data_IF_200760416412
#
_entry.id   IF_200760416412
#
_cell.length_a   1.000
_cell.length_b   1.000
_cell.length_c   1.000
_cell.angle_alpha   90.00
_cell.angle_beta   90.00
_cell.angle_gamma   90.00
#
_symmetry.space_group_name_H-M   'P 1'
#
loop_
_entity.id
_entity.type
_entity.pdbx_description
1 polymer ?
#
# COMPACT_ATOMS: atom_id res chain seq x y z
N UNK A 1 -13.93 -4.79 -20.95
CA UNK A 1 -14.18 -3.88 -21.58
C UNK A 1 -13.40 -3.02 -22.56
N UNK A 2 -12.94 -3.56 -23.43
CA UNK A 2 -11.93 -2.43 -24.63
C UNK A 2 -12.89 -1.81 -25.77
N UNK A 3 -12.17 -1.19 -25.87
CA UNK A 3 -13.47 0.24 -26.71
C UNK A 3 -14.53 0.82 -26.54
N UNK A 4 -15.02 0.49 -25.15
CA UNK A 4 -16.27 0.85 -24.72
C UNK A 4 -15.90 2.20 -23.54
N UNK A 5 -17.25 2.75 -24.11
CA UNK A 5 -17.37 3.92 -22.88
C UNK A 5 -18.13 3.24 -21.86
N UNK A 6 -17.49 4.47 -20.46
CA UNK A 6 -18.40 4.04 -19.14
C UNK A 6 -19.92 3.60 -19.71
N UNK A 7 -20.66 4.22 -20.16
CA UNK A 7 -21.74 4.39 -20.13
C UNK A 7 -22.47 2.87 -20.65
N UNK A 8 -21.90 2.73 -21.95
CA UNK A 8 -21.63 1.30 -22.73
C UNK A 8 -21.70 -0.03 -21.15
N UNK A 9 -20.23 0.30 -20.93
CA UNK A 9 -20.11 -0.79 -19.76
C UNK A 9 -21.39 -1.01 -18.25
N UNK A 10 -22.08 0.61 -18.26
CA UNK A 10 -23.09 0.68 -17.30
C UNK A 10 -24.24 -0.35 -17.82
N UNK A 11 -24.66 0.50 -19.03
CA UNK A 11 -25.53 -0.18 -19.54
C UNK A 11 -25.51 -1.91 -19.47
N UNK A 12 -24.40 -2.49 -19.92
CA UNK A 12 -24.34 -3.85 -19.98
C UNK A 12 -24.71 -4.62 -18.96
N UNK A 13 -23.70 -3.91 -17.58
CA UNK A 13 -24.04 -4.63 -16.30
C UNK A 13 -25.89 -4.39 -15.85
N UNK A 14 -25.90 -3.21 -16.20
CA UNK A 14 -27.53 -2.93 -15.81
C UNK A 14 -28.45 -4.10 -16.49
N UNK A 15 -28.06 -4.32 -17.61
CA UNK A 15 -29.16 -5.34 -18.31
C UNK A 15 -28.59 -6.67 -17.66
N UNK A 16 -27.38 -7.24 -17.76
CA UNK A 16 -27.11 -8.70 -17.27
C UNK A 16 -27.73 -8.58 -15.54
N UNK A 17 -27.66 -7.68 -14.77
CA UNK A 17 -28.51 -7.65 -13.56
C UNK A 17 -29.99 -7.51 -13.94
N UNK A 18 -30.82 -7.29 -14.82
CA UNK A 18 -31.85 -6.84 -14.71
C UNK A 18 -32.71 -8.24 -15.49
N UNK A 19 -31.87 -9.70 -15.29
CA UNK A 19 -31.93 -10.79 -15.86
C UNK A 19 -31.74 -11.37 -15.07
N UNK A 20 -31.53 -10.85 -13.70
CA UNK A 20 -31.14 -12.26 -12.54
C UNK A 20 -29.42 -12.59 -12.71
N UNK A 21 -28.87 -12.15 -13.46
CA UNK A 21 -27.34 -12.41 -13.48
C UNK A 21 -26.49 -11.75 -12.26
N UNK A 22 -25.43 -12.59 -11.44
CA UNK A 22 -24.84 -12.40 -10.38
C UNK A 22 -23.72 -12.73 -10.14
N UNK A 23 -23.38 -12.95 -11.29
CA UNK A 23 -21.96 -13.36 -11.31
C UNK A 23 -21.31 -12.81 -12.22
N UNK A 24 -20.09 -11.75 -12.27
CA UNK A 24 -20.02 -11.18 -13.41
C UNK A 24 -18.45 -10.39 -12.75
N UNK A 25 -17.54 -10.28 -14.04
CA UNK A 25 -16.19 -9.94 -13.53
C UNK A 25 -16.36 -8.84 -14.93
N UNK A 26 -15.44 -7.98 -14.93
CA UNK A 26 -15.09 -6.69 -15.76
C UNK A 26 -13.44 -6.81 -15.89
N UNK A 27 -13.24 -6.90 -17.16
CA UNK A 27 -11.41 -6.89 -17.49
C UNK A 27 -11.69 -5.46 -18.04
N UNK A 28 -10.30 -4.64 -17.41
CA UNK A 28 -10.13 -3.44 -18.03
C UNK A 28 -9.34 -4.20 -19.10
N UNK A 29 -9.42 -3.07 -20.38
CA UNK A 29 -8.74 -3.47 -21.52
C UNK A 29 -8.18 -2.30 -22.27
N UNK A 30 -7.34 -2.23 -23.17
CA UNK A 30 -7.33 -1.70 -24.23
C UNK A 30 -7.19 -2.54 -25.61
N UNK A 31 -8.24 -2.41 -26.46
CA UNK A 31 -8.21 -3.34 -28.17
C UNK A 31 -7.04 -2.76 -28.99
N UNK A 32 -5.90 -2.78 -28.55
CA UNK A 32 -4.82 -2.17 -29.19
C UNK A 32 -3.90 -3.85 -29.27
N UNK A 33 -3.43 -4.55 -30.24
CA UNK A 33 -2.29 -5.46 -30.80
C UNK A 33 -1.07 -4.78 -31.33
N UNK A 34 0.22 -4.35 -30.52
CA UNK A 34 0.12 -4.49 -29.28
C UNK A 34 -0.62 -3.04 -28.29
N UNK A 35 -1.21 -3.12 -27.44
CA UNK A 35 -1.29 -1.99 -26.82
C UNK A 35 0.23 -1.27 -26.26
N UNK A 36 0.10 0.15 -26.68
CA UNK A 36 1.53 1.10 -26.25
C UNK A 36 1.09 1.13 -24.56
N UNK A 37 2.08 1.22 -23.80
CA UNK A 37 2.31 1.20 -22.77
C UNK A 37 1.37 2.49 -21.89
N UNK A 38 1.74 3.74 -22.41
CA UNK A 38 1.18 5.07 -22.45
C UNK A 38 0.05 4.97 -22.81
N UNK A 39 -0.85 4.05 -23.16
CA UNK A 39 -2.11 3.77 -23.57
C UNK A 39 -3.12 2.36 -22.97
N UNK A 40 -2.29 1.66 -21.85
CA UNK A 40 -2.62 0.67 -21.17
C UNK A 40 -4.13 1.24 -20.18
N UNK A 41 -3.61 1.96 -20.18
CA UNK A 41 -4.74 3.02 -19.01
C UNK A 41 -5.36 2.50 -17.53
N UNK A 42 -4.21 1.98 -17.05
CA UNK A 42 -4.50 1.15 -16.03
C UNK A 42 -4.97 1.47 -14.50
N UNK A 43 -4.99 2.72 -14.52
CA UNK A 43 -6.22 3.29 -13.73
C UNK A 43 -7.51 3.69 -13.59
N UNK A 44 -7.85 2.88 -14.98
CA UNK A 44 -9.25 2.79 -15.47
C UNK A 44 -9.66 1.74 -14.31
N UNK A 45 -9.29 0.38 -14.26
CA UNK A 45 -9.05 -0.50 -13.05
C UNK A 45 -9.68 0.33 -11.51
N UNK A 46 -8.94 1.04 -11.41
CA UNK A 46 -10.02 1.93 -9.79
C UNK A 46 -10.90 2.62 -10.45
N UNK A 47 -10.86 3.27 -11.25
CA UNK A 47 -12.50 3.95 -12.12
C UNK A 47 -13.60 2.64 -11.82
N UNK A 48 -13.38 1.39 -12.39
CA UNK A 48 -14.22 0.59 -12.42
C UNK A 48 -14.60 -0.18 -11.23
N UNK A 49 -13.45 -0.27 -10.26
CA UNK A 49 -13.71 -0.92 -8.53
C UNK A 49 -14.50 -0.13 -8.20
N UNK A 50 -14.32 1.29 -7.83
CA UNK A 50 -15.23 2.82 -7.35
C UNK A 50 -16.42 2.65 -8.28
N UNK A 51 -16.44 2.28 -8.81
CA UNK A 51 -18.03 2.55 -10.46
C UNK A 51 -18.76 0.94 -9.78
N UNK A 52 -18.54 -0.15 -9.25
CA UNK A 52 -19.12 -1.13 -9.52
C UNK A 52 -18.48 -2.30 -8.31
N UNK A 53 -18.65 -1.62 -7.17
CA UNK A 53 -17.75 -1.92 -5.72
C UNK A 53 -17.92 -3.58 -5.68
N UNK A 54 -18.90 -4.09 -6.19
CA UNK A 54 -19.25 -5.50 -6.09
C UNK A 54 -19.45 -6.43 -6.96
N UNK A 55 -18.36 -6.02 -7.97
CA UNK A 55 -18.53 -7.04 -8.72
C UNK A 55 -16.60 -6.70 -9.09
N UNK A 56 -15.92 -8.09 -9.55
CA UNK A 56 -14.73 -8.58 -9.83
C UNK A 56 -13.75 -7.67 -10.85
N UNK A 57 -13.02 -6.89 -10.80
CA UNK A 57 -12.48 -6.35 -11.58
C UNK A 57 -11.24 -7.10 -11.72
N UNK A 58 -10.95 -7.07 -13.33
CA UNK A 58 -9.58 -7.35 -14.20
C UNK A 58 -8.96 -6.66 -14.86
N UNK A 59 -7.96 -7.27 -15.39
CA UNK A 59 -7.36 -6.35 -16.60
C UNK A 59 -7.08 -7.65 -17.48
N UNK A 60 -7.32 -7.25 -19.26
CA UNK A 60 -7.15 -8.26 -20.02
C UNK A 60 -5.96 -7.17 -20.67
N UNK A 61 -4.68 -7.98 -20.87
CA UNK A 61 -3.36 -6.87 -21.38
C UNK A 61 -2.55 -7.54 -22.68
N UNK A 62 -2.66 -6.09 -23.48
CA UNK A 62 -2.25 -6.64 -25.00
C UNK A 62 -0.65 -5.69 -25.09
N UNK A 63 -0.12 -5.39 -24.13
CA UNK A 63 1.41 -5.13 -24.38
C UNK A 63 2.19 -5.58 -24.45
N UNK A 64 3.59 -5.55 -25.03
CA UNK A 64 4.58 -6.48 -25.09
C UNK A 64 4.73 -6.44 -23.88
N UNK A 65 5.33 -8.03 -23.40
CA UNK A 65 5.72 -8.02 -21.92
C UNK A 65 6.92 -7.18 -21.67
N UNK A 66 7.52 -7.41 -20.83
CA UNK A 66 9.06 -7.06 -20.38
C UNK A 66 9.24 -8.34 -19.77
N UNK A 67 10.81 -8.86 -19.70
CA UNK A 67 11.11 -8.82 -18.36
C UNK A 67 10.67 -9.24 -16.96
N UNK A 68 10.01 -8.58 -16.91
CA UNK A 68 9.49 -8.49 -15.33
C UNK A 68 8.05 -7.99 -15.46
N UNK A 69 7.53 -8.38 -16.39
CA UNK A 69 6.09 -8.26 -16.87
C UNK A 69 5.60 -6.89 -15.79
N UNK A 70 5.75 -6.34 -15.99
CA UNK A 70 5.55 -4.75 -15.59
C UNK A 70 3.94 -4.21 -15.56
N UNK A 71 3.57 -4.26 -16.45
CA UNK A 71 1.99 -3.97 -16.69
C UNK A 71 1.50 -4.73 -16.23
N UNK A 72 0.67 -6.16 -16.29
CA UNK A 72 0.24 -7.14 -15.26
C UNK A 72 0.52 -6.72 -13.67
N UNK A 73 1.82 -6.64 -13.55
CA UNK A 73 2.14 -6.72 -12.44
C UNK A 73 1.46 -5.23 -11.32
N UNK A 74 1.54 -4.08 -12.09
CA UNK A 74 0.81 -2.83 -11.91
C UNK A 74 -0.68 -3.11 -11.96
N UNK A 75 -1.08 -4.26 -12.75
CA UNK A 75 -2.57 -4.00 -12.53
C UNK A 75 -3.26 -4.90 -11.38
N UNK A 76 -2.39 -5.67 -11.15
CA UNK A 76 -2.86 -6.47 -9.47
C UNK A 76 -2.43 -5.76 -8.80
N UNK A 77 -1.25 -4.93 -8.60
CA UNK A 77 -1.12 -3.73 -7.46
C UNK A 77 -2.05 -2.43 -7.44
N UNK A 78 -2.64 -2.42 -8.30
CA UNK A 78 -3.50 -1.47 -8.74
C UNK A 78 -5.21 -2.04 -7.96
N UNK A 79 -5.27 -3.10 -8.09
CA UNK A 79 -6.14 -4.68 -7.15
C UNK A 79 -7.04 -5.65 -8.40
N UNK A 80 -6.80 -5.62 -9.18
CA UNK A 80 -7.18 -6.37 -11.06
C UNK A 80 -7.14 -7.63 -9.84
N UNK A 81 -8.29 -8.81 -10.00
CA UNK A 81 -8.44 -9.91 -9.28
C UNK A 81 -8.25 -11.03 -10.67
N UNK A 82 -8.44 -10.58 -11.96
CA UNK A 82 -8.25 -11.72 -12.92
C UNK A 82 -7.14 -10.71 -13.85
N UNK A 83 -5.91 -11.46 -14.24
CA UNK A 83 -5.25 -10.81 -15.30
C UNK A 83 -5.08 -11.71 -16.44
N UNK A 84 -5.49 -11.52 -17.59
CA UNK A 84 -5.51 -12.20 -18.95
C UNK A 84 -4.68 -11.78 -19.69
N UNK A 85 -3.70 -12.77 -20.28
CA UNK A 85 -2.94 -12.28 -20.97
C UNK A 85 -2.38 -13.16 -22.46
N UNK A 86 -2.33 -13.14 -23.61
CA UNK A 86 -1.99 -13.77 -24.62
C UNK A 86 -0.78 -14.85 -24.48
N UNK A 87 -1.18 -16.02 -24.69
CA UNK A 87 0.46 -17.09 -24.43
C UNK A 87 1.01 -17.86 -25.58
N UNK A 88 2.21 -17.64 -25.67
CA UNK A 88 2.64 -19.06 -26.80
C UNK A 88 3.88 -20.13 -26.47
N UNK A 89 3.80 -21.06 -27.16
CA UNK A 89 5.20 -21.45 -26.46
C UNK A 89 6.86 -20.93 -27.16
N UNK A 90 6.39 -20.39 -28.33
CA UNK A 90 7.76 -19.86 -28.53
C UNK A 90 7.42 -18.19 -29.15
N UNK A 91 7.58 -17.18 -29.04
CA UNK A 91 7.24 -15.35 -29.45
C UNK A 91 8.13 -15.06 -30.18
N UNK A 92 9.09 -15.88 -31.34
CA UNK A 92 9.50 -16.03 -32.38
C UNK A 92 8.57 -16.72 -33.60
N UNK A 93 7.45 -17.36 -33.63
CA UNK A 93 6.83 -17.98 -34.11
C UNK A 93 6.24 -16.46 -35.37
N UNK A 94 5.76 -17.02 -36.57
CA UNK A 94 5.12 -16.13 -37.44
C UNK A 94 3.79 -16.02 -37.03
N UNK A 95 3.33 -15.15 -37.21
CA UNK A 95 1.48 -14.63 -36.57
C UNK A 95 1.27 -13.52 -35.84
N UNK A 96 0.06 -13.01 -35.60
CA UNK A 96 0.28 -11.62 -35.17
C UNK A 96 0.25 -11.72 -33.85
N UNK A 97 0.02 -12.95 -32.80
CA UNK A 97 0.17 -12.93 -31.46
C UNK A 97 0.91 -13.09 -30.72
N UNK A 98 1.73 -13.79 -31.94
CA UNK A 98 2.74 -14.92 -30.35
C UNK A 98 4.12 -12.95 -30.42
N UNK A 99 4.37 -12.49 -30.91
CA UNK A 99 5.23 -11.36 -30.36
C UNK A 99 5.30 -10.52 -28.98
N UNK A 100 3.61 -10.42 -29.24
CA UNK A 100 3.30 -9.51 -28.04
C UNK A 100 2.47 -11.34 -26.19
N UNK A 101 2.80 -11.71 -26.65
CA UNK A 101 2.33 -12.85 -25.89
C UNK A 101 3.82 -13.20 -25.08
N UNK A 102 2.67 -13.68 -23.63
CA UNK A 102 4.15 -14.50 -22.26
C UNK A 102 3.80 -16.14 -23.10
N UNK A 103 5.44 -16.10 -23.19
CA UNK A 103 6.04 -18.05 -23.11
C UNK A 103 5.94 -18.33 -21.56
N UNK A 104 6.22 -19.86 -21.37
CA UNK A 104 6.08 -20.40 -20.14
C UNK A 104 7.29 -19.95 -19.10
N UNK A 105 8.71 -19.49 -19.55
CA UNK A 105 9.15 -18.44 -18.92
C UNK A 105 8.75 -17.22 -18.15
N UNK A 106 7.88 -16.56 -19.09
CA UNK A 106 7.43 -15.51 -18.53
C UNK A 106 5.71 -15.40 -17.71
N UNK A 107 5.35 -16.51 -18.16
CA UNK A 107 4.40 -17.23 -17.57
C UNK A 107 4.45 -17.26 -15.75
N UNK A 108 5.41 -18.51 -15.89
CA UNK A 108 6.20 -18.47 -14.37
C UNK A 108 6.42 -17.38 -13.72
N UNK A 109 7.06 -16.38 -14.05
CA UNK A 109 7.31 -14.73 -13.89
C UNK A 109 5.94 -14.47 -13.09
N UNK A 110 5.13 -14.01 -14.09
CA UNK A 110 3.69 -13.54 -13.56
C UNK A 110 3.24 -13.75 -12.10
N UNK A 111 3.50 -15.45 -12.13
CA UNK A 111 3.01 -16.16 -10.92
C UNK A 111 3.92 -15.21 -9.79
N UNK A 112 4.64 -15.42 -9.86
CA UNK A 112 5.86 -15.21 -8.92
C UNK A 112 5.52 -13.72 -8.52
N UNK A 113 5.32 -12.85 -9.35
CA UNK A 113 5.31 -11.29 -9.45
C UNK A 113 3.74 -10.90 -8.74
N UNK A 114 2.86 -11.90 -9.28
CA UNK A 114 1.39 -11.21 -8.41
C UNK A 114 1.63 -11.83 -7.25
N UNK A 115 2.32 -13.08 -6.86
CA UNK A 115 2.61 -13.11 -5.12
C UNK A 115 3.01 -12.30 -4.48
N UNK A 116 4.22 -11.98 -5.04
CA UNK A 116 5.18 -10.63 -4.16
C UNK A 116 4.39 -9.33 -3.93
N UNK A 117 3.18 -9.18 -5.05
CA UNK A 117 2.38 -8.21 -5.30
C UNK A 117 1.20 -8.02 -4.33
N UNK A 118 0.75 -9.41 -4.24
CA UNK A 118 -0.43 -9.17 -3.02
C UNK A 118 -0.12 -9.55 -1.63
N UNK A 119 1.45 -10.11 -1.49
CA UNK A 119 2.11 -10.12 -0.10
C UNK A 119 2.40 -8.32 0.17
N UNK A 120 2.88 -7.91 -0.86
CA UNK A 120 3.73 -6.07 -0.98
C UNK A 120 2.45 -5.35 -0.31
N UNK A 121 1.31 -5.52 -1.01
CA UNK A 121 0.06 -4.06 -1.59
C UNK A 121 -0.64 -4.48 -0.32
N UNK A 122 -0.75 -4.82 0.57
CA UNK A 122 -1.50 -5.07 2.16
C UNK A 122 -2.04 -4.11 2.36
N UNK A 123 -2.81 -3.38 3.07
CA UNK A 123 -3.46 -2.43 3.77
C UNK A 123 -3.60 -2.96 5.38
N UNK A 124 -2.47 -2.14 5.88
CA UNK A 124 -3.20 -2.05 7.36
C UNK A 124 -2.83 -0.62 7.89
N UNK A 125 -3.61 -0.53 8.82
CA UNK A 125 -3.19 1.36 9.48
C UNK A 125 -2.22 0.83 11.15
N UNK A 126 -1.85 0.00 11.41
CA UNK A 126 -0.95 -0.42 12.55
C UNK A 126 0.47 -0.67 12.37
N UNK A 127 1.19 -0.07 13.12
CA UNK A 127 2.61 -0.51 13.62
C UNK A 127 2.90 -1.93 12.92
N UNK A 128 3.64 -2.04 11.74
CA UNK A 128 4.35 -3.14 11.63
C UNK A 128 5.38 -4.24 12.62
N UNK A 129 5.34 -5.43 12.87
CA UNK A 129 6.24 -6.34 14.04
C UNK A 129 7.65 -5.77 13.28
N UNK A 130 7.96 -5.50 12.61
CA UNK A 130 9.52 -5.15 11.76
C UNK A 130 9.77 -3.69 11.83
N UNK A 131 8.75 -2.99 12.22
CA UNK A 131 9.04 -1.72 12.97
C UNK A 131 9.12 -1.67 14.44
N UNK A 132 8.57 -2.50 15.38
CA UNK A 132 8.22 -1.99 16.59
C UNK A 132 9.92 -1.69 17.21
N UNK A 133 10.97 -1.96 16.73
CA UNK A 133 12.20 -2.01 17.57
C UNK A 133 12.77 -0.71 17.12
N UNK A 134 12.12 -0.16 15.75
CA UNK A 134 13.24 0.89 15.38
C UNK A 134 11.74 1.87 16.14
N UNK A 135 10.20 1.75 16.35
CA UNK A 135 9.71 2.44 17.02
C UNK A 135 10.36 3.16 18.24
N UNK A 136 10.54 1.87 18.94
CA UNK A 136 11.20 2.03 20.34
C UNK A 136 12.91 2.52 20.47
N UNK A 137 13.40 2.42 19.51
CA UNK A 137 14.68 3.39 19.50
C UNK A 137 15.05 4.58 18.22
N UNK A 138 13.80 4.67 17.80
CA UNK A 138 13.95 6.05 17.17
C UNK A 138 13.14 7.20 17.49
N UNK A 139 11.60 6.56 18.28
CA UNK A 139 10.95 7.71 18.77
C UNK A 139 11.64 8.65 19.99
N UNK A 140 11.27 9.89 19.93
CA UNK A 140 11.78 10.30 21.55
C UNK A 140 11.16 10.36 22.24
N UNK A 141 11.52 10.27 23.54
CA UNK A 141 10.97 10.77 25.11
C UNK A 141 11.34 11.91 25.24
N UNK A 142 11.00 12.39 26.51
CA UNK A 142 10.73 13.78 27.13
C UNK A 142 12.41 13.16 28.09
N UNK A 143 13.67 13.73 28.22
CA UNK A 143 14.63 13.48 29.28
C UNK A 143 14.83 14.67 30.10
N UNK A 144 15.28 14.62 31.12
CA UNK A 144 15.95 15.75 31.87
C UNK A 144 16.99 16.35 31.05
N UNK A 145 17.09 17.39 30.62
CA UNK A 145 17.78 18.86 30.34
C UNK A 145 19.10 19.04 31.86
N UNK A 146 18.94 19.10 32.50
CA UNK A 146 19.33 18.79 33.40
C UNK A 146 19.35 18.45 34.80
N UNK A 147 19.94 18.49 36.21
CA UNK A 147 19.80 17.13 37.42
C UNK A 147 18.21 18.06 38.05
N UNK A 148 17.45 17.71 38.53
CA UNK A 148 16.30 18.39 38.41
C UNK A 148 16.18 17.81 40.08
N UNK A 149 15.77 18.64 41.06
CA UNK A 149 16.09 18.13 42.88
C UNK A 149 14.53 17.37 43.32
N UNK A 150 14.28 16.75 43.80
CA UNK A 150 12.92 16.25 44.45
C UNK A 150 12.31 17.21 44.98
N UNK A 151 10.70 17.41 44.33
CA UNK A 151 9.90 18.81 45.15
C UNK A 151 9.83 19.77 44.07
N UNK A 152 10.32 19.64 42.69
CA UNK A 152 10.40 20.49 41.80
C UNK A 152 9.54 20.84 40.91
N UNK A 153 9.16 22.06 40.79
CA UNK A 153 8.03 22.10 39.52
C UNK A 153 8.71 22.00 38.19
N UNK A 154 8.39 21.10 37.29
CA UNK A 154 9.00 20.92 35.63
C UNK A 154 8.63 22.36 35.09
N UNK A 155 9.54 22.78 34.74
CA UNK A 155 9.42 24.04 34.00
C UNK A 155 10.16 23.53 31.99
N UNK A 156 10.41 24.17 31.34
CA UNK A 156 10.23 24.08 29.46
C UNK A 156 11.48 23.32 29.37
N UNK A 157 12.69 24.77 30.74
CA UNK A 157 14.19 24.28 30.36
C UNK A 157 14.46 23.17 30.97
N UNK A 158 13.98 22.59 32.19
CA UNK A 158 14.17 21.62 32.85
C UNK A 158 14.64 19.90 31.79
N UNK A 159 13.76 20.04 30.55
CA UNK A 159 13.42 18.81 29.91
C UNK A 159 13.59 18.98 28.49
N UNK A 160 13.77 17.87 27.92
CA UNK A 160 14.61 17.71 26.26
C UNK A 160 14.13 16.76 25.42
N UNK A 161 13.80 16.89 24.63
CA UNK A 161 13.06 15.68 23.76
C UNK A 161 14.41 14.77 23.03
N UNK A 162 14.76 13.83 23.49
CA UNK A 162 16.15 12.59 23.40
C UNK A 162 15.57 11.37 22.84
N UNK A 163 16.26 10.34 22.25
CA UNK A 163 16.00 9.52 21.86
C UNK A 163 17.21 8.45 23.25
N UNK A 164 16.54 7.16 23.14
CA UNK A 164 14.87 6.36 22.50
C UNK A 164 14.19 6.66 22.71
N UNK A 165 12.89 6.14 22.80
CA UNK A 165 11.48 5.74 23.06
C UNK A 165 11.60 5.23 24.13
N UNK A 166 10.22 5.06 24.99
CA UNK A 166 9.99 4.71 26.25
C UNK A 166 9.57 5.37 27.40
N UNK A 167 10.39 6.58 27.50
CA UNK A 167 9.46 7.22 28.62
C UNK A 167 8.43 8.08 27.86
N UNK A 168 7.74 9.14 28.46
CA UNK A 168 7.00 10.14 28.24
C UNK A 168 7.24 10.92 26.48
N UNK A 169 6.09 10.48 25.84
CA UNK A 169 5.91 11.24 24.47
C UNK A 169 6.19 13.01 24.86
N UNK A 170 7.03 13.60 24.05
CA UNK A 170 7.05 15.22 23.54
C UNK A 170 6.10 15.55 23.12
N UNK A 171 5.15 15.06 22.81
CA UNK A 171 3.67 15.20 22.45
C UNK A 171 2.90 15.45 23.87
N UNK A 172 2.88 15.60 25.49
CA UNK A 172 2.70 15.26 25.76
C UNK A 172 3.41 16.21 27.33
N UNK A 173 4.22 16.76 26.12
CA UNK A 173 5.07 18.06 27.26
C UNK A 173 4.12 18.99 28.14
N UNK A 174 3.13 19.37 27.88
CA UNK A 174 1.69 20.19 28.28
C UNK A 174 1.26 19.74 29.38
N UNK A 175 1.59 18.05 29.41
CA UNK A 175 0.79 17.60 30.76
C UNK A 175 2.04 17.48 31.65
N UNK A 176 3.04 17.71 31.82
CA UNK A 176 4.55 17.61 32.47
C UNK A 176 4.84 19.05 33.16
N UNK A 177 4.83 19.86 31.84
CA UNK A 177 4.75 21.16 32.55
C UNK A 177 4.37 21.31 33.98
N UNK A 178 4.71 22.00 35.20
CA UNK A 178 3.93 22.40 36.10
C UNK A 178 3.72 21.12 37.03
N UNK A 179 3.84 20.26 36.92
CA UNK A 179 4.23 18.48 37.58
C UNK A 179 5.22 19.06 38.85
N UNK A 180 4.42 18.52 39.67
CA UNK A 180 5.83 18.59 40.82
C UNK A 180 6.30 16.77 40.66
N UNK A 181 8.11 17.24 40.93
CA UNK A 181 8.25 15.39 41.33
C UNK A 181 8.43 15.21 42.57
N UNK A 182 7.86 13.82 42.42
CA UNK A 182 8.37 13.49 44.00
C UNK A 182 9.83 12.43 44.06
N UNK A 183 10.46 12.58 43.05
CA UNK A 183 12.29 11.90 42.97
C UNK A 183 13.06 13.22 42.49
N UNK A 184 14.39 12.28 42.64
CA UNK A 184 15.54 13.27 41.69
C UNK A 184 15.26 12.80 40.72
N UNK A 185 15.79 13.80 39.42
CA UNK A 185 15.91 13.54 38.64
C UNK A 185 17.18 13.97 37.63
N UNK A 186 17.96 12.83 37.14
CA UNK A 186 19.68 13.48 36.69
C UNK A 186 19.33 13.57 35.88
N UNK A 187 20.03 14.26 34.97
CA UNK A 187 20.51 14.84 33.82
C UNK A 187 20.56 13.64 32.71
N UNK A 188 19.91 13.83 31.90
CA UNK A 188 20.18 12.46 30.80
C UNK A 188 18.87 11.33 31.02
N UNK A 189 18.01 11.28 32.16
CA UNK A 189 17.31 10.42 32.81
C UNK A 189 16.38 10.56 32.09
N UNK A 190 15.65 9.32 31.39
CA UNK A 190 14.22 9.79 30.84
C UNK A 190 13.20 9.93 31.98
N UNK A 191 12.13 10.70 31.72
CA UNK A 191 10.68 11.19 32.37
C UNK A 191 9.72 9.94 31.93
N UNK A 192 9.50 9.59 33.05
CA UNK A 192 8.29 8.68 33.21
C UNK A 192 7.32 8.91 34.45
N UNK A 193 6.34 8.74 34.24
CA UNK A 193 4.51 9.20 35.11
C UNK A 193 4.77 8.80 36.65
N UNK A 194 5.33 7.87 36.70
CA UNK A 194 6.28 7.50 38.26
C UNK A 194 6.92 8.25 38.75
N UNK A 195 7.48 9.79 38.25
CA UNK A 195 8.10 10.66 38.49
C UNK A 195 7.30 11.55 39.31
N UNK A 196 6.07 11.76 38.84
CA UNK A 196 4.92 12.83 39.26
C UNK A 196 4.01 12.05 40.60
N UNK A 197 3.67 13.21 41.44
CA UNK A 197 2.43 12.89 42.39
C UNK A 197 1.38 12.67 41.62
#
# INVERSE_FOLDING_TARGET
TGASYLSEIQETVNFIKSKGGKELALLHCNLAYPTPNNEANLLRIIELKNRFPEIIIGYSDHTIPDDEVTIPLIAVALGAKIIEKHFTLDRNLPEDDHYHSVDPTLLHRMIERFKLAEDATTLTAEITDSEISARKNARRSLVANKTIPKGSIITPDMIIPKRPGGGISPALINKVLGRKVKAPIQMDQQINWDLFD
#
